data_IF_348458383876
#
_entry.id   IF_348458383876
#
_cell.length_a   1.000
_cell.length_b   1.000
_cell.length_c   1.000
_cell.angle_alpha   90.00
_cell.angle_beta   90.00
_cell.angle_gamma   90.00
#
_symmetry.space_group_name_H-M   'P 1'
#
loop_
_entity.id
_entity.type
_entity.pdbx_description
1 polymer ?
#
# COMPACT_ATOMS: atom_id res chain seq x y z
N UNK A 1 -21.22 -10.59 2.51
CA UNK A 1 -19.84 -9.76 1.95
C UNK A 1 -19.32 -8.71 1.97
N UNK A 2 -20.66 -7.75 1.79
CA UNK A 2 -20.50 -6.08 2.03
C UNK A 2 -19.17 -6.10 3.27
N UNK A 3 -19.71 -6.64 4.78
CA UNK A 3 -19.17 -6.31 6.12
C UNK A 3 -17.55 -6.09 5.77
N UNK A 4 -16.71 -7.17 5.20
CA UNK A 4 -15.72 -7.29 5.25
C UNK A 4 -14.78 -6.68 4.01
N UNK A 5 -15.41 -6.28 3.24
CA UNK A 5 -15.19 -5.56 1.57
C UNK A 5 -15.16 -3.92 2.42
N UNK A 6 -16.19 -3.49 3.22
CA UNK A 6 -16.21 -1.89 3.73
C UNK A 6 -15.05 -1.97 4.79
N UNK A 7 -14.81 -2.88 5.60
CA UNK A 7 -14.00 -2.71 6.92
C UNK A 7 -12.42 -2.43 5.74
N UNK A 8 -12.06 -3.32 4.85
CA UNK A 8 -10.61 -3.54 3.77
C UNK A 8 -10.51 -2.11 3.51
N UNK A 9 -11.64 -1.79 2.61
CA UNK A 9 -11.55 -0.15 2.30
C UNK A 9 -12.01 0.74 2.88
N UNK A 10 -12.20 0.90 3.93
CA UNK A 10 -11.97 1.81 4.72
C UNK A 10 -9.95 1.99 5.81
N UNK A 11 -9.89 0.57 5.61
CA UNK A 11 -8.01 0.37 6.42
C UNK A 11 -7.52 0.86 5.15
N UNK A 12 -7.91 0.13 3.96
CA UNK A 12 -7.06 0.81 2.75
C UNK A 12 -6.66 2.33 2.50
N UNK A 13 -8.14 3.39 2.68
CA UNK A 13 -7.95 4.31 2.72
C UNK A 13 -7.01 4.81 3.66
N UNK A 14 -7.58 4.74 4.74
CA UNK A 14 -7.04 5.65 5.74
C UNK A 14 -5.40 5.13 5.60
N UNK A 15 -4.22 3.61 5.69
CA UNK A 15 -3.80 3.46 5.09
C UNK A 15 -2.89 4.37 4.26
N UNK A 16 -3.70 4.65 2.74
CA UNK A 16 -3.36 5.43 1.66
C UNK A 16 -2.49 7.10 2.05
N UNK A 17 -3.94 7.42 2.83
CA UNK A 17 -3.66 8.57 2.82
C UNK A 17 -2.30 8.89 4.20
N UNK A 18 -2.77 7.86 5.24
CA UNK A 18 -1.53 8.29 6.06
C UNK A 18 0.12 8.46 5.29
N UNK A 19 0.17 7.11 4.24
CA UNK A 19 1.63 6.82 3.77
C UNK A 19 1.70 8.14 2.85
N UNK A 20 1.10 8.48 1.98
CA UNK A 20 0.96 9.27 0.75
C UNK A 20 1.77 10.77 1.55
N UNK A 21 0.73 11.40 2.88
CA UNK A 21 1.26 12.18 3.85
C UNK A 21 2.30 12.36 4.45
N UNK A 22 2.71 11.29 4.30
CA UNK A 22 4.14 11.45 5.27
C UNK A 22 5.50 10.74 4.75
N UNK A 23 5.34 10.31 3.67
CA UNK A 23 6.21 9.97 2.71
C UNK A 23 5.90 10.59 0.95
N UNK A 24 5.50 11.10 0.46
CA UNK A 24 5.06 12.34 -0.47
C UNK A 24 4.77 11.31 -1.64
N UNK A 25 4.27 10.41 -1.22
CA UNK A 25 4.00 9.63 -2.33
C UNK A 25 2.34 9.85 -3.05
N UNK A 26 1.99 9.56 -4.03
CA UNK A 26 0.44 9.92 -4.66
C UNK A 26 -0.42 8.83 -3.82
N UNK A 27 -1.38 9.40 -3.24
CA UNK A 27 -2.50 8.83 -2.20
C UNK A 27 -3.16 7.63 -3.28
N UNK A 28 -3.43 7.86 -4.54
CA UNK A 28 -4.08 7.46 -5.18
C UNK A 28 -3.45 5.82 -5.88
N UNK A 29 -1.92 6.10 -6.52
CA UNK A 29 -1.44 4.68 -6.26
C UNK A 29 -0.94 4.34 -4.92
N UNK A 30 -0.88 4.29 -3.80
CA UNK A 30 -0.68 3.76 -2.89
C UNK A 30 -2.34 2.99 -2.44
N UNK A 31 -3.34 3.93 -2.82
CA UNK A 31 -4.65 3.49 -2.92
C UNK A 31 -5.00 1.75 -3.52
N UNK A 32 -4.73 2.11 -5.16
CA UNK A 32 -4.67 1.69 -5.97
C UNK A 32 -4.14 0.00 -5.59
N UNK A 33 -2.66 -0.15 -5.09
CA UNK A 33 -1.61 -1.38 -4.77
C UNK A 33 -2.36 -2.11 -3.76
N UNK A 34 -3.32 -0.67 -2.69
CA UNK A 34 -3.35 -1.20 -1.17
C UNK A 34 -4.76 -2.40 -1.78
N UNK A 35 -5.83 -2.14 -2.91
CA UNK A 35 -6.99 -3.03 -3.30
C UNK A 35 -5.95 -3.97 -4.15
N UNK A 36 -5.07 -4.10 -5.05
CA UNK A 36 -4.60 -5.13 -6.22
C UNK A 36 -4.24 -5.65 -4.87
N UNK A 37 -3.28 -5.70 -3.73
CA UNK A 37 -2.84 -6.66 -2.60
C UNK A 37 -3.91 -7.78 -2.30
N UNK A 38 -5.20 -6.62 -1.88
CA UNK A 38 -6.45 -7.51 -1.09
C UNK A 38 -6.92 -8.06 -1.93
N UNK A 39 -7.31 -7.91 -3.53
CA UNK A 39 -8.13 -8.79 -4.93
C UNK A 39 -7.02 -10.30 -4.84
N UNK A 40 -5.77 -10.05 -5.02
CA UNK A 40 -4.69 -11.09 -5.43
C UNK A 40 -4.92 -11.79 -4.16
N UNK A 41 -4.95 -11.75 -3.17
CA UNK A 41 -5.00 -12.40 -1.95
C UNK A 41 -6.66 -13.00 -1.72
N UNK A 42 -7.65 -12.56 -1.95
CA UNK A 42 -8.73 -12.95 -1.09
C UNK A 42 -9.05 -14.35 -2.33
N UNK A 43 -8.85 -14.95 -2.71
CA UNK A 43 -9.23 -16.82 -2.93
C UNK A 43 -8.25 -17.43 -2.28
N UNK A 44 -7.00 -17.10 -1.94
CA UNK A 44 -5.62 -17.76 -0.91
C UNK A 44 -6.45 -17.86 0.93
N UNK A 45 -6.74 -16.78 0.69
CA UNK A 45 -7.48 -16.62 2.32
C UNK A 45 -8.78 -17.27 2.75
N UNK A 46 -9.74 -17.08 1.49
CA UNK A 46 -11.09 -17.50 1.81
C UNK A 46 -11.24 -18.31 3.01
N UNK A 47 -10.78 -19.35 3.67
CA UNK A 47 -11.26 -19.96 4.34
C UNK A 47 -10.70 -19.70 5.87
N UNK A 48 -10.35 -18.74 5.90
CA UNK A 48 -9.93 -18.18 7.86
C UNK A 48 -11.13 -17.74 8.27
N UNK A 49 -11.53 -17.72 9.27
CA UNK A 49 -11.77 -17.03 10.36
C UNK A 49 -12.17 -15.55 10.18
N UNK A 50 -13.15 -14.86 10.14
CA UNK A 50 -13.43 -13.51 9.74
C UNK A 50 -12.47 -12.39 10.57
N UNK A 51 -11.86 -12.97 11.82
CA UNK A 51 -10.97 -12.02 12.37
C UNK A 51 -9.29 -12.31 12.45
N UNK A 52 -9.01 -13.65 11.41
CA UNK A 52 -7.96 -14.01 11.10
C UNK A 52 -7.99 -13.64 9.77
N UNK A 53 -8.81 -13.67 9.11
CA UNK A 53 -8.67 -13.11 7.81
C UNK A 53 -8.63 -11.32 7.51
N UNK A 54 -9.38 -10.80 7.94
CA UNK A 54 -9.02 -9.33 8.21
C UNK A 54 -7.99 -8.97 8.83
N UNK A 55 -7.08 -9.79 9.31
CA UNK A 55 -5.96 -9.29 9.97
C UNK A 55 -4.66 -9.49 9.01
N UNK A 56 -5.06 -10.81 9.05
CA UNK A 56 -4.17 -11.38 7.51
C UNK A 56 -4.11 -9.94 6.46
N UNK A 57 -5.17 -9.60 5.80
CA UNK A 57 -5.46 -9.28 4.84
C UNK A 57 -4.58 -7.80 5.06
N UNK A 58 -4.78 -6.77 6.30
CA UNK A 58 -5.06 -6.15 6.79
C UNK A 58 -2.63 -5.78 6.23
N UNK A 59 -2.56 -6.81 7.19
CA UNK A 59 -1.02 -7.47 6.98
C UNK A 59 -0.61 -7.49 5.53
N UNK A 60 -1.14 -8.03 4.91
CA UNK A 60 -1.08 -7.51 3.40
C UNK A 60 -0.42 -6.55 2.91
N UNK A 61 -1.88 -6.27 2.65
CA UNK A 61 -1.95 -4.55 2.41
C UNK A 61 -0.84 -3.55 2.90
N UNK A 62 -0.78 -3.50 4.14
CA UNK A 62 0.28 -2.67 4.41
C UNK A 62 1.31 -3.41 3.81
N UNK A 63 1.85 -3.88 4.11
CA UNK A 63 3.34 -4.60 3.05
C UNK A 63 3.53 -4.51 1.72
N UNK A 64 2.41 -4.35 1.07
CA UNK A 64 2.80 -4.03 -0.04
C UNK A 64 2.80 -2.54 -0.76
N UNK A 65 1.63 -1.69 0.16
CA UNK A 65 1.83 -0.33 0.31
C UNK A 65 3.26 0.18 0.56
N UNK A 66 3.60 -0.37 1.76
CA UNK A 66 5.08 0.39 2.11
C UNK A 66 6.41 -0.66 1.36
N UNK A 67 6.40 -1.53 0.33
CA UNK A 67 7.13 -1.74 -0.80
C UNK A 67 7.39 -0.49 -1.29
N UNK A 68 6.11 -0.15 -2.32
CA UNK A 68 5.88 1.28 -2.93
C UNK A 68 6.02 2.35 -2.62
N UNK A 69 6.31 2.39 -1.23
CA UNK A 69 6.81 3.30 -0.44
C UNK A 69 8.01 3.56 -0.83
N UNK A 70 8.87 2.19 -0.25
CA UNK A 70 10.44 2.15 -0.16
C UNK A 70 11.07 2.38 -1.47
N UNK A 71 10.12 1.99 -2.62
CA UNK A 71 10.76 1.95 -4.64
C UNK A 71 10.38 3.58 -4.72
N UNK A 72 9.76 4.08 -4.19
CA UNK A 72 9.27 5.39 -4.44
C UNK A 72 10.67 6.68 -3.59
N UNK A 73 10.66 6.48 -2.54
CA UNK A 73 11.92 7.41 -1.80
C UNK A 73 13.30 6.49 -2.34
N UNK A 74 13.46 5.46 -3.05
CA UNK A 74 14.96 5.09 -3.58
C UNK A 74 14.89 5.42 -4.90
N UNK A 75 13.44 5.92 -5.29
CA UNK A 75 13.73 6.45 -7.16
C UNK A 75 14.03 7.97 -6.90
N UNK A 76 13.35 8.66 -5.81
CA UNK A 76 13.64 10.52 -5.51
C UNK A 76 15.04 10.52 -4.88
N UNK A 77 15.66 9.38 -4.32
CA UNK A 77 17.10 9.60 -3.91
C UNK A 77 18.29 9.43 -4.97
N UNK A 78 17.86 8.75 -6.09
CA UNK A 78 18.80 8.45 -7.51
C UNK A 78 18.30 9.65 -8.57
N UNK A 79 17.11 10.22 -8.25
CA UNK A 79 16.69 11.48 -9.04
C UNK A 79 17.68 12.41 -8.58
N UNK A 80 17.89 12.45 -7.32
CA UNK A 80 18.61 13.69 -6.86
C UNK A 80 20.11 13.80 -7.11
N UNK A 81 20.34 12.44 -6.79
CA UNK A 81 22.07 12.14 -7.23
C UNK A 81 22.44 12.37 -8.44
N UNK A 82 21.52 12.81 -9.86
CA UNK A 82 22.14 12.63 -11.13
C UNK A 82 21.95 14.42 -11.22
N UNK A 83 20.60 15.23 -10.49
CA UNK A 83 20.80 16.18 -10.88
C UNK A 83 22.18 16.90 -10.01
N UNK A 84 22.63 16.52 -9.15
CA UNK A 84 24.07 16.72 -8.41
C UNK A 84 25.23 16.92 -9.50
N UNK A 85 24.96 15.88 -10.34
CA UNK A 85 26.01 15.31 -11.20
C UNK A 85 26.11 16.31 -12.77
N UNK A 86 24.38 16.73 -12.98
CA UNK A 86 24.80 17.58 -14.04
C UNK A 86 24.81 19.11 -13.67
N UNK A 87 24.91 19.67 -12.60
CA UNK A 87 25.26 21.09 -11.89
C UNK A 87 26.44 21.11 -11.88
N UNK A 88 27.44 19.75 -12.15
CA UNK A 88 28.99 20.06 -11.87
C UNK A 88 29.90 20.24 -12.85
#
# INVERSE_FOLDING_TARGET
MSDKFDLMKDYVRMLAIYYGKNFGVPIEDLFQEGFLAYYENLKHYKGLKEKEFVLVMKRIVNRAMYRLVKEEIKRRAKEVSISDLEEM
#
